data_IF_909616291214
#
_entry.id   IF_909616291214
#
_cell.length_a   1.000
_cell.length_b   1.000
_cell.length_c   1.000
_cell.angle_alpha   90.00
_cell.angle_beta   90.00
_cell.angle_gamma   90.00
#
_symmetry.space_group_name_H-M   'P 1'
#
loop_
_entity.id
_entity.type
_entity.pdbx_description
1 polymer ?
#
# COMPACT_ATOMS: atom_id res chain seq x y z
N UNK A 1 -23.50 -11.37 35.48
CA UNK A 1 -21.71 -11.00 35.08
C UNK A 1 -21.77 -10.04 34.27
N UNK A 2 -21.07 -8.94 34.61
CA UNK A 2 -21.26 -8.15 33.71
C UNK A 2 -19.86 -8.04 32.98
N UNK A 3 -20.39 -7.70 31.39
CA UNK A 3 -19.50 -7.49 30.29
C UNK A 3 -18.36 -6.71 30.83
N UNK A 4 -17.63 -6.57 30.29
CA UNK A 4 -16.20 -5.60 30.45
C UNK A 4 -16.41 -4.99 29.05
N UNK A 5 -16.86 -3.66 29.17
CA UNK A 5 -16.94 -2.86 28.09
C UNK A 5 -15.33 -2.65 27.46
N UNK A 6 -14.92 -3.05 25.88
CA UNK A 6 -13.89 -2.58 25.69
C UNK A 6 -13.99 -0.85 25.54
N UNK A 7 -13.52 0.03 26.46
CA UNK A 7 -12.91 1.24 26.39
C UNK A 7 -12.24 1.40 24.92
N UNK A 8 -13.16 1.48 23.76
CA UNK A 8 -11.76 1.96 22.57
C UNK A 8 -10.83 3.22 22.32
N UNK A 9 -10.07 3.05 23.26
CA UNK A 9 -8.94 4.28 23.45
C UNK A 9 -8.52 3.93 21.85
N UNK A 10 -8.59 5.52 21.04
CA UNK A 10 -7.75 5.82 20.02
C UNK A 10 -6.58 5.84 20.18
N UNK A 11 -5.72 4.43 20.63
CA UNK A 11 -4.45 4.24 20.19
C UNK A 11 -3.78 4.24 19.22
N UNK A 12 -2.98 5.25 18.44
CA UNK A 12 -1.82 5.45 17.31
C UNK A 12 -1.30 4.28 17.26
N UNK A 13 -1.69 3.61 15.73
CA UNK A 13 -0.88 2.53 15.14
C UNK A 13 -1.80 0.84 15.51
N UNK A 14 -1.31 -0.06 15.08
CA UNK A 14 -1.15 -1.32 15.21
C UNK A 14 -1.32 -1.65 16.82
N UNK A 15 -2.18 -2.40 17.25
CA UNK A 15 -2.39 -2.90 18.94
C UNK A 15 -1.07 -3.92 18.74
N UNK A 16 -0.84 -4.73 17.93
CA UNK A 16 0.07 -5.59 18.08
C UNK A 16 1.51 -5.71 16.88
N UNK A 17 2.22 -5.44 17.30
CA UNK A 17 3.48 -5.70 16.28
C UNK A 17 4.41 -7.03 15.96
N UNK A 18 3.78 -7.90 14.86
CA UNK A 18 3.75 -9.38 14.70
C UNK A 18 5.85 -9.27 14.50
N UNK A 19 6.24 -10.44 15.00
CA UNK A 19 7.49 -11.19 14.88
C UNK A 19 8.44 -10.77 13.69
N UNK A 20 7.61 -11.40 12.76
CA UNK A 20 7.61 -10.82 11.11
C UNK A 20 8.35 -9.64 10.83
N UNK A 21 7.44 -8.54 11.30
CA UNK A 21 7.22 -7.01 10.92
C UNK A 21 8.68 -6.12 11.83
N UNK A 22 8.89 -6.89 12.91
CA UNK A 22 9.92 -6.18 13.46
C UNK A 22 11.16 -6.73 13.28
N UNK A 23 11.35 -8.13 12.90
CA UNK A 23 12.46 -8.58 11.62
C UNK A 23 12.48 -7.35 10.49
N UNK A 24 11.78 -7.28 9.53
CA UNK A 24 11.63 -6.74 8.12
C UNK A 24 12.00 -5.20 8.40
N UNK A 25 11.45 -4.54 10.05
CA UNK A 25 11.90 -3.30 10.44
C UNK A 25 13.29 -3.00 10.61
N UNK A 26 13.84 -4.32 11.36
CA UNK A 26 15.31 -3.92 11.91
C UNK A 26 15.90 -4.81 10.74
N UNK A 27 15.99 -5.51 9.99
CA UNK A 27 16.74 -5.95 8.79
C UNK A 27 16.81 -4.36 7.85
N UNK A 28 15.97 -3.80 7.50
CA UNK A 28 15.92 -2.13 6.70
C UNK A 28 16.86 -1.30 7.28
N UNK A 29 16.51 -1.23 9.37
CA UNK A 29 17.53 -0.37 9.31
C UNK A 29 18.79 -0.73 9.58
N UNK A 30 19.52 -1.88 9.65
CA UNK A 30 20.59 -2.48 9.27
C UNK A 30 21.14 -1.92 8.33
N UNK A 31 20.51 -2.60 7.45
CA UNK A 31 20.89 -2.01 5.73
C UNK A 31 21.32 -1.09 5.26
N UNK A 32 20.33 -0.32 5.73
CA UNK A 32 20.55 1.02 5.72
C UNK A 32 21.80 1.75 6.21
N UNK A 33 22.13 1.43 7.78
CA UNK A 33 23.24 1.77 8.56
C UNK A 33 24.56 1.31 7.36
N UNK A 34 24.66 -0.29 7.28
CA UNK A 34 25.66 -0.47 6.48
C UNK A 34 25.85 0.18 4.83
N UNK A 35 24.62 0.84 4.14
CA UNK A 35 24.62 1.83 3.19
C UNK A 35 25.65 2.68 3.52
N UNK A 36 25.78 3.68 4.85
CA UNK A 36 26.98 4.36 5.10
C UNK A 36 27.60 3.94 5.29
N UNK A 37 28.26 3.01 5.87
CA UNK A 37 29.79 2.59 6.07
C UNK A 37 29.97 1.87 4.51
N UNK A 38 29.45 1.19 3.83
CA UNK A 38 29.74 0.86 2.49
C UNK A 38 28.85 0.99 1.45
N UNK A 39 29.04 2.40 0.86
CA UNK A 39 28.26 3.04 -0.61
C UNK A 39 28.05 1.96 -1.39
N UNK A 40 28.96 0.59 -1.85
CA UNK A 40 28.75 0.31 -3.10
C UNK A 40 27.81 -1.14 -2.67
N UNK A 41 27.54 -0.81 -1.92
CA UNK A 41 25.92 -1.72 -1.34
C UNK A 41 24.71 -1.15 -1.80
N UNK A 42 24.80 0.47 -2.20
CA UNK A 42 23.81 0.75 -3.07
C UNK A 42 23.74 0.53 -4.48
N UNK A 43 25.07 0.68 -4.71
CA UNK A 43 25.34 0.11 -6.36
C UNK A 43 25.03 -1.12 -7.10
N UNK A 44 25.72 -1.82 -5.84
CA UNK A 44 25.27 -3.68 -6.50
C UNK A 44 24.31 -3.93 -6.10
N UNK A 45 23.22 -3.54 -5.49
CA UNK A 45 21.96 -4.12 -4.62
C UNK A 45 21.04 -3.44 -5.30
N UNK A 46 21.05 -2.45 -5.36
CA UNK A 46 19.90 -1.28 -6.42
C UNK A 46 19.38 -2.39 -7.69
N UNK A 47 18.39 -2.59 -8.22
CA UNK A 47 17.71 -2.84 -9.83
C UNK A 47 18.08 -1.66 -10.34
N UNK A 48 18.72 -2.19 -11.22
CA UNK A 48 19.84 -1.62 -12.59
C UNK A 48 18.61 -2.33 -13.88
N UNK A 49 18.25 -2.02 -14.63
CA UNK A 49 17.83 -2.98 -15.76
C UNK A 49 19.13 -3.13 -16.33
N UNK A 50 20.05 -2.63 -16.74
CA UNK A 50 21.29 -3.12 -17.47
C UNK A 50 21.98 -3.84 -16.70
N UNK A 51 22.17 -3.31 -15.50
CA UNK A 51 22.87 -4.25 -14.70
C UNK A 51 22.82 -5.86 -14.67
N UNK A 52 21.01 -6.08 -14.51
CA UNK A 52 20.11 -7.01 -14.05
C UNK A 52 20.36 -7.80 -15.94
N UNK A 53 19.87 -7.44 -16.82
CA UNK A 53 20.14 -8.28 -18.13
C UNK A 53 21.79 -8.26 -18.54
N UNK A 54 22.38 -7.12 -18.72
CA UNK A 54 24.08 -7.72 -19.38
C UNK A 54 24.86 -7.65 -18.62
N UNK A 55 24.84 -7.86 -17.03
CA UNK A 55 25.56 -8.43 -16.07
C UNK A 55 25.11 -9.36 -15.70
N UNK A 56 23.86 -9.86 -15.63
CA UNK A 56 23.45 -11.02 -14.80
C UNK A 56 23.47 -10.79 -13.49
N UNK A 57 23.57 -9.42 -12.94
CA UNK A 57 23.00 -9.42 -11.09
C UNK A 57 21.50 -9.49 -11.17
N UNK A 58 21.50 -11.09 -11.09
CA UNK A 58 20.08 -11.80 -10.77
C UNK A 58 19.59 -11.84 -9.21
N UNK A 59 20.20 -11.04 -8.34
CA UNK A 59 19.54 -10.75 -6.88
C UNK A 59 19.31 -9.73 -6.78
N UNK A 60 19.81 -8.73 -7.49
CA UNK A 60 18.96 -7.16 -7.39
C UNK A 60 17.42 -7.06 -6.99
N UNK A 61 16.70 -7.70 -7.77
CA UNK A 61 15.43 -7.68 -7.67
C UNK A 61 14.65 -8.39 -6.11
N UNK A 62 15.50 -8.68 -5.28
CA UNK A 62 15.57 -9.76 -4.39
C UNK A 62 16.09 -8.21 -2.97
N UNK A 63 17.42 -7.50 -3.37
CA UNK A 63 18.37 -6.82 -2.36
C UNK A 63 17.76 -5.27 -2.26
N UNK A 64 17.42 -4.70 -3.50
CA UNK A 64 16.72 -3.57 -3.77
C UNK A 64 15.64 -3.36 -2.70
N UNK A 65 14.97 -3.93 -2.46
CA UNK A 65 13.57 -4.22 -1.22
C UNK A 65 13.86 -3.32 0.14
N UNK A 66 15.94 -3.93 0.50
CA UNK A 66 16.35 -4.00 1.59
C UNK A 66 16.71 -2.07 1.42
N UNK A 67 17.11 -1.88 0.45
CA UNK A 67 18.02 -0.66 0.55
C UNK A 67 17.04 0.47 0.45
N UNK A 68 17.46 1.69 1.18
CA UNK A 68 17.00 2.97 0.54
C UNK A 68 18.29 3.84 0.40
N UNK A 69 17.76 5.40 0.11
CA UNK A 69 18.25 6.31 -0.07
C UNK A 69 19.06 7.20 1.29
N UNK A 70 20.59 6.87 1.22
CA UNK A 70 21.50 7.07 2.22
C UNK A 70 21.31 8.83 2.37
N UNK A 71 20.61 9.71 1.04
CA UNK A 71 20.65 10.82 1.39
C UNK A 71 19.37 11.56 1.58
N UNK A 72 18.45 10.81 1.82
CA UNK A 72 16.44 10.89 2.46
C UNK A 72 16.53 9.61 3.04
N UNK A 73 16.98 10.06 4.93
CA UNK A 73 16.44 8.82 5.84
C UNK A 73 14.62 9.18 5.60
N UNK A 74 14.48 10.10 5.55
CA UNK A 74 12.40 9.76 5.15
C UNK A 74 11.94 8.88 4.13
N UNK A 75 12.99 8.52 3.37
CA UNK A 75 12.75 7.16 2.51
C UNK A 75 12.56 6.07 3.13
N UNK A 76 13.50 5.43 4.16
CA UNK A 76 13.28 4.53 5.30
C UNK A 76 12.25 4.83 6.01
N UNK A 77 12.04 5.81 6.60
CA UNK A 77 11.12 6.22 7.38
C UNK A 77 9.51 5.98 7.25
N UNK A 78 9.79 6.91 6.04
CA UNK A 78 7.99 6.47 5.51
C UNK A 78 7.47 4.94 5.29
N UNK A 79 8.44 4.10 4.48
CA UNK A 79 8.86 2.85 4.14
C UNK A 79 8.40 1.95 5.54
N UNK A 80 8.69 2.18 6.55
CA UNK A 80 8.72 1.81 7.68
C UNK A 80 7.69 1.55 8.54
N UNK A 81 7.36 3.22 8.37
CA UNK A 81 6.29 3.72 8.98
C UNK A 81 5.06 2.65 8.42
N UNK A 82 5.05 3.02 7.18
CA UNK A 82 3.98 2.05 6.58
C UNK A 82 3.64 0.77 6.01
N UNK A 83 4.83 -0.06 6.40
CA UNK A 83 4.84 -1.34 6.95
C UNK A 83 4.33 -2.17 8.53
N UNK A 84 4.57 -1.17 9.26
CA UNK A 84 4.36 -1.37 10.53
C UNK A 84 2.80 -0.75 10.87
N UNK A 85 2.14 0.50 10.20
CA UNK A 85 1.36 0.59 10.28
C UNK A 85 -0.13 -0.38 9.62
N UNK A 86 0.08 -1.07 8.07
CA UNK A 86 -0.49 -1.72 7.59
C UNK A 86 -0.12 -3.15 7.55
N UNK A 87 1.11 -3.23 7.65
CA UNK A 87 1.83 -4.60 7.66
C UNK A 87 1.50 -5.56 9.06
N UNK A 88 1.85 -4.65 9.88
CA UNK A 88 1.75 -5.51 11.30
C UNK A 88 -0.36 -6.39 11.29
N UNK A 89 -1.16 -5.27 11.04
CA UNK A 89 -2.00 -5.91 10.82
C UNK A 89 -2.81 -6.88 10.01
N UNK A 90 -1.93 -7.16 9.04
CA UNK A 90 -2.13 -7.68 7.78
C UNK A 90 -1.39 -9.40 8.10
N UNK A 91 -0.57 -9.21 8.33
CA UNK A 91 0.71 -9.92 9.70
C UNK A 91 -0.29 -10.74 10.47
N UNK A 92 -0.75 -10.02 11.46
CA UNK A 92 -2.05 -10.51 12.79
C UNK A 92 -3.14 -11.36 11.95
N UNK A 93 -3.44 -11.42 10.91
CA UNK A 93 -4.63 -11.96 10.72
C UNK A 93 -3.93 -13.21 9.70
N UNK A 94 -3.09 -13.35 8.98
CA UNK A 94 -2.44 -14.18 8.13
C UNK A 94 -1.57 -14.76 8.79
N UNK A 95 -0.58 -14.99 9.46
CA UNK A 95 0.77 -15.42 10.27
C UNK A 95 1.65 -15.01 9.66
N UNK A 96 2.83 -15.12 10.60
CA UNK A 96 4.16 -14.58 9.67
C UNK A 96 4.72 -15.33 8.15
N UNK A 97 4.10 -16.79 8.28
CA UNK A 97 5.01 -17.27 7.51
C UNK A 97 4.21 -16.91 5.96
N UNK A 98 2.63 -16.69 5.80
CA UNK A 98 1.62 -16.06 4.19
C UNK A 98 2.51 -15.08 4.23
N UNK A 99 2.55 -14.20 5.60
CA UNK A 99 2.61 -12.38 5.29
C UNK A 99 4.29 -12.58 4.67
N UNK A 100 5.07 -12.76 5.35
CA UNK A 100 6.39 -12.94 4.76
C UNK A 100 6.46 -13.56 3.07
N UNK A 101 5.83 -14.69 2.70
CA UNK A 101 6.03 -14.97 1.51
C UNK A 101 5.08 -14.05 0.26
N UNK A 102 3.94 -13.03 0.99
CA UNK A 102 3.02 -12.51 0.31
C UNK A 102 4.37 -10.99 0.17
N UNK A 103 5.05 -10.58 0.63
CA UNK A 103 5.54 -9.42 0.58
C UNK A 103 6.83 -9.47 0.15
N UNK A 104 7.86 -10.63 0.08
CA UNK A 104 8.58 -10.92 -0.48
C UNK A 104 8.11 -11.22 -2.06
N UNK A 105 7.37 -12.09 -2.43
CA UNK A 105 6.80 -11.85 -3.56
C UNK A 105 6.41 -10.63 -4.26
N UNK A 106 5.56 -9.99 -3.53
CA UNK A 106 5.03 -8.75 -4.20
C UNK A 106 6.49 -7.55 -4.51
N UNK A 107 7.57 -7.77 -3.52
CA UNK A 107 8.81 -7.07 -3.86
C UNK A 107 9.71 -7.75 -4.87
N UNK A 108 10.60 -8.92 -4.73
CA UNK A 108 10.78 -9.59 -6.15
C UNK A 108 10.11 -9.04 -7.60
N UNK A 109 9.32 -9.98 -7.11
CA UNK A 109 7.85 -10.01 -8.76
C UNK A 109 8.43 -8.01 -9.07
N UNK A 110 8.21 -7.02 -8.49
CA UNK A 110 8.25 -5.71 -8.69
C UNK A 110 9.64 -5.42 -9.06
N UNK A 111 10.68 -5.79 -8.41
CA UNK A 111 11.80 -5.69 -8.99
C UNK A 111 12.24 -6.18 -10.41
N UNK A 112 12.01 -7.73 -10.61
CA UNK A 112 11.70 -8.25 -11.95
C UNK A 112 10.56 -7.21 -13.15
N UNK A 113 9.60 -6.93 -12.79
CA UNK A 113 8.67 -5.67 -13.73
C UNK A 113 9.77 -3.93 -13.76
N UNK A 114 10.54 -3.86 -12.55
CA UNK A 114 11.25 -2.76 -12.69
C UNK A 114 12.76 -3.18 -13.67
N UNK A 115 13.46 -4.18 -14.07
CA UNK A 115 14.39 -4.17 -14.65
C UNK A 115 13.53 -4.69 -16.03
N UNK A 116 12.78 -6.02 -16.17
CA UNK A 116 12.11 -5.72 -17.65
C UNK A 116 11.47 -4.69 -18.46
N UNK A 117 10.53 -4.17 -17.84
CA UNK A 117 9.45 -3.09 -18.17
C UNK A 117 10.73 -1.94 -19.26
N UNK A 118 11.60 -1.27 -18.56
CA UNK A 118 12.23 -0.01 -18.87
C UNK A 118 12.55 -0.89 -20.46
N UNK A 119 13.48 -1.87 -20.39
CA UNK A 119 14.07 -2.64 -21.44
C UNK A 119 13.66 -2.76 -22.73
N UNK A 120 12.26 -3.26 -22.16
CA UNK A 120 10.83 -4.18 -23.29
C UNK A 120 10.70 -2.52 -23.76
N UNK A 121 10.07 -1.42 -23.14
CA UNK A 121 10.38 -0.18 -23.94
C UNK A 121 11.19 0.41 -24.46
N UNK A 122 12.17 0.63 -24.38
CA UNK A 122 13.71 0.89 -24.36
C UNK A 122 13.93 0.24 -26.38
N UNK A 123 13.71 -0.88 -26.23
CA UNK A 123 13.59 -2.33 -27.31
C UNK A 123 12.55 -1.73 -28.35
N UNK A 124 11.66 -1.30 -28.14
CA UNK A 124 10.59 -0.62 -28.88
C UNK A 124 10.52 0.58 -29.15
N UNK A 125 11.82 1.37 -29.06
CA UNK A 125 12.37 3.46 -29.05
C UNK A 125 11.18 3.71 -28.33
N UNK A 126 10.27 3.29 -27.63
CA UNK A 126 9.25 4.00 -26.61
C UNK A 126 9.87 5.37 -25.50
N UNK A 127 10.96 4.66 -24.88
CA UNK A 127 11.93 5.57 -23.88
C UNK A 127 13.26 5.58 -23.95
N UNK A 128 14.02 6.54 -23.47
CA UNK A 128 15.49 6.54 -23.54
C UNK A 128 15.99 5.72 -23.29
N UNK A 129 17.21 4.98 -23.79
CA UNK A 129 18.28 4.08 -23.20
C UNK A 129 18.73 4.23 -21.87
N UNK A 130 18.96 5.70 -21.79
CA UNK A 130 19.26 6.43 -20.55
C UNK A 130 18.51 5.53 -19.58
N UNK A 131 17.26 5.31 -19.63
CA UNK A 131 16.59 4.48 -18.70
C UNK A 131 16.83 3.14 -18.36
N UNK A 132 17.55 2.56 -18.95
CA UNK A 132 18.46 1.61 -17.73
C UNK A 132 19.40 1.40 -16.82
N UNK A 133 19.93 2.62 -17.22
CA UNK A 133 20.41 2.83 -16.21
C UNK A 133 20.57 3.30 -14.95
N UNK A 134 19.58 4.23 -14.59
CA UNK A 134 18.67 4.21 -13.55
C UNK A 134 18.47 3.40 -12.20
N UNK A 135 18.91 3.02 -11.35
CA UNK A 135 18.87 1.94 -10.04
C UNK A 135 17.52 2.88 -9.41
N UNK A 136 17.09 1.68 -9.24
CA UNK A 136 15.94 1.70 -8.25
C UNK A 136 16.17 0.66 -7.11
N UNK A 137 15.77 1.41 -5.87
CA UNK A 137 15.68 1.16 -4.42
C UNK A 137 14.51 1.50 -3.71
N UNK A 138 14.22 0.51 -2.75
CA UNK A 138 13.48 1.16 -1.49
C UNK A 138 11.93 -0.20 -1.45
N UNK A 139 11.39 -0.42 -0.37
CA UNK A 139 10.92 -1.51 0.12
C UNK A 139 9.25 -1.15 -0.44
N UNK A 140 8.88 -0.22 -0.80
CA UNK A 140 7.64 0.54 -1.31
C UNK A 140 7.07 -0.36 -2.40
N UNK A 141 7.67 -1.24 -3.34
CA UNK A 141 6.74 -2.36 -4.20
C UNK A 141 5.96 -3.04 -2.93
N UNK A 142 6.72 -3.97 -2.33
CA UNK A 142 6.14 -5.26 -1.45
C UNK A 142 5.46 -4.30 -0.70
N UNK A 143 5.44 -3.05 -0.10
CA UNK A 143 4.84 -2.33 0.77
C UNK A 143 3.22 -1.86 -0.09
N UNK A 144 3.37 -1.36 -0.89
CA UNK A 144 2.13 -1.10 -2.28
C UNK A 144 1.19 -2.58 -2.03
N UNK A 145 1.71 -3.82 -2.20
CA UNK A 145 0.96 -4.90 -2.14
C UNK A 145 0.55 -5.49 -1.00
N UNK A 146 1.63 -5.22 0.25
CA UNK A 146 0.87 -4.85 1.77
C UNK A 146 -0.59 -3.81 1.56
N UNK A 147 -0.41 -2.84 1.32
CA UNK A 147 -1.52 -1.93 1.92
C UNK A 147 -2.72 -1.96 0.89
N UNK A 148 -2.17 -2.71 -0.52
CA UNK A 148 -3.42 -3.47 -1.22
C UNK A 148 -3.81 -4.40 -0.67
N UNK A 149 -3.36 -5.48 0.21
CA UNK A 149 -4.24 -6.29 0.94
C UNK A 149 -4.74 -6.07 1.52
N UNK A 150 -4.25 -5.07 2.71
CA UNK A 150 -5.08 -3.92 3.98
C UNK A 150 -6.55 -3.73 3.17
N UNK A 151 -6.36 -3.10 2.06
CA UNK A 151 -7.42 -2.25 1.67
C UNK A 151 -8.48 -3.01 1.24
N UNK A 152 -8.28 -4.59 0.75
CA UNK A 152 -9.55 -4.99 0.20
C UNK A 152 -9.74 -6.50 1.36
N UNK A 153 -8.93 -6.55 2.74
CA UNK A 153 -9.39 -7.15 3.81
C UNK A 153 -10.30 -6.36 4.35
N UNK A 154 -10.33 -4.91 4.73
CA UNK A 154 -10.76 -4.06 5.21
C UNK A 154 -11.82 -2.75 4.72
N UNK A 155 -12.08 -2.65 3.39
CA UNK A 155 -12.45 -1.93 2.59
C UNK A 155 -12.89 -0.69 2.59
N UNK A 156 -13.94 -0.78 3.99
CA UNK A 156 -14.52 0.30 4.71
C UNK A 156 -14.05 1.01 5.56
N UNK A 157 -13.30 0.34 6.38
CA UNK A 157 -12.32 0.68 7.55
C UNK A 157 -12.24 2.23 7.16
N UNK A 158 -12.08 3.37 8.47
CA UNK A 158 -11.96 4.74 8.11
C UNK A 158 -10.45 4.54 8.54
N UNK A 159 -9.55 5.26 8.14
CA UNK A 159 -8.25 5.69 8.06
C UNK A 159 -7.90 7.63 7.92
N UNK A 160 -7.56 7.17 9.16
CA UNK A 160 -7.58 9.09 9.58
C UNK A 160 -6.05 9.61 9.49
N UNK A 161 -5.91 10.71 8.55
CA UNK A 161 -4.33 11.33 8.34
C UNK A 161 -4.42 12.45 9.58
N UNK A 162 -3.32 12.34 10.34
CA UNK A 162 -3.43 14.07 11.52
C UNK A 162 -2.66 15.04 10.28
N UNK A 163 -1.92 14.90 9.13
CA UNK A 163 -1.73 15.92 8.26
C UNK A 163 -2.10 15.98 6.96
N UNK A 164 -2.66 15.99 6.16
CA UNK A 164 -4.17 16.89 6.34
C UNK A 164 -4.82 16.17 7.09
N UNK A 165 -5.82 16.83 7.88
CA UNK A 165 -6.76 16.34 8.94
C UNK A 165 -7.94 15.89 7.94
N UNK A 166 -7.48 14.49 7.40
CA UNK A 166 -8.50 13.95 6.05
C UNK A 166 -8.92 12.65 7.03
N UNK A 167 -10.08 12.18 7.05
CA UNK A 167 -10.35 10.46 6.95
C UNK A 167 -11.31 10.12 5.85
N UNK A 168 -10.71 9.13 5.62
CA UNK A 168 -10.98 8.58 3.89
C UNK A 168 -11.53 6.86 4.52
N UNK A 169 -11.60 5.67 3.30
CA UNK A 169 -12.00 4.28 3.51
C UNK A 169 -10.44 3.71 3.09
N UNK A 170 -10.01 2.81 3.65
CA UNK A 170 -9.01 1.82 3.32
C UNK A 170 -9.06 1.66 1.70
N UNK A 171 -10.40 1.29 1.14
CA UNK A 171 -10.24 1.03 -0.36
C UNK A 171 -9.71 2.55 -0.78
N UNK A 172 -9.53 3.54 -0.79
CA UNK A 172 -8.93 4.26 -1.07
C UNK A 172 -7.68 4.41 -1.16
N UNK A 173 -6.55 4.28 -0.45
CA UNK A 173 -5.77 4.09 0.01
C UNK A 173 -4.44 4.25 -0.87
N UNK A 174 -4.70 3.17 -1.77
CA UNK A 174 -3.96 2.75 -3.33
C UNK A 174 -4.07 3.68 -4.64
N UNK A 175 -5.66 4.29 -4.64
CA UNK A 175 -5.49 5.64 -5.39
C UNK A 175 -4.87 6.83 -4.89
N UNK A 176 -5.18 7.07 -3.21
CA UNK A 176 -4.57 8.29 -3.24
C UNK A 176 -2.97 8.25 -2.99
N UNK A 177 -2.21 6.65 -2.60
CA UNK A 177 -0.99 6.99 -2.71
C UNK A 177 -0.75 7.45 -4.24
N UNK A 178 -0.85 6.52 -5.20
CA UNK A 178 -0.57 6.69 -6.65
C UNK A 178 -0.87 7.85 -7.26
N UNK A 179 -2.05 8.89 -6.92
CA UNK A 179 -1.96 10.25 -6.85
C UNK A 179 -0.83 11.19 -6.43
N UNK A 180 -0.38 10.46 -5.30
CA UNK A 180 0.67 11.23 -4.25
C UNK A 180 1.64 11.00 -5.42
N UNK A 181 2.44 10.26 -5.71
CA UNK A 181 3.55 9.62 -6.75
C UNK A 181 3.68 10.28 -7.64
N UNK A 182 2.36 10.17 -8.50
CA UNK A 182 2.38 11.02 -9.75
C UNK A 182 2.19 12.39 -9.70
N UNK A 183 2.16 12.82 -8.56
CA UNK A 183 1.87 14.56 -8.47
C UNK A 183 3.40 14.99 -7.61
N UNK A 184 4.24 13.97 -6.57
CA UNK A 184 4.92 14.74 -6.07
C UNK A 184 6.52 13.77 -6.48
N UNK A 185 6.51 12.75 -7.41
CA UNK A 185 7.11 11.53 -7.40
C UNK A 185 8.44 12.15 -8.51
N UNK A 186 9.61 12.02 -8.66
CA UNK A 186 10.68 12.59 -9.29
C UNK A 186 10.67 11.88 -10.07
N UNK A 187 10.44 10.71 -10.26
CA UNK A 187 10.74 9.06 -11.95
C UNK A 187 9.54 8.58 -12.13
N UNK A 188 8.79 8.40 -12.77
CA UNK A 188 8.15 7.16 -13.28
C UNK A 188 8.79 5.78 -13.32
N UNK A 189 9.83 5.58 -12.76
CA UNK A 189 10.49 4.49 -12.26
C UNK A 189 9.70 3.79 -11.18
N UNK A 190 10.04 5.33 -10.02
CA UNK A 190 9.11 4.52 -8.74
C UNK A 190 7.95 4.18 -8.48
N UNK A 191 7.24 4.64 -9.77
CA UNK A 191 5.67 4.40 -10.05
C UNK A 191 5.13 2.86 -10.85
N UNK A 192 6.68 2.67 -11.10
CA UNK A 192 6.47 1.23 -11.76
C UNK A 192 6.34 0.26 -11.01
N UNK A 193 7.22 0.47 -9.55
CA UNK A 193 7.81 -0.08 -9.00
C UNK A 193 6.71 -0.33 -7.77
N UNK A 194 5.91 0.54 -7.79
CA UNK A 194 4.72 0.68 -6.92
C UNK A 194 3.39 0.04 -7.27
N UNK A 195 3.08 -0.02 -9.05
CA UNK A 195 2.02 -0.34 -9.19
C UNK A 195 2.67 -1.61 -9.79
N UNK A 196 3.79 -2.33 -9.60
CA UNK A 196 4.30 -3.78 -10.08
C UNK A 196 3.81 -4.74 -8.81
N UNK A 197 4.25 -3.93 -7.77
CA UNK A 197 3.97 -4.57 -6.60
C UNK A 197 2.47 -4.36 -6.40
N UNK A 198 1.47 -3.61 -6.27
CA UNK A 198 0.24 -3.72 -5.83
C UNK A 198 -0.87 -4.83 -7.23
N UNK A 199 0.37 -4.91 -8.46
CA UNK A 199 -0.48 -5.98 -9.68
C UNK A 199 -0.33 -7.16 -9.10
N UNK A 200 1.40 -7.34 -8.81
CA UNK A 200 1.23 -8.83 -8.25
C UNK A 200 0.69 -9.38 -6.68
N UNK A 201 0.75 -8.58 -6.19
CA UNK A 201 -0.25 -8.51 -4.55
C UNK A 201 -1.51 -8.98 -5.07
N UNK A 202 -2.34 -8.48 -6.01
CA UNK A 202 -3.73 -8.69 -6.57
C UNK A 202 -3.88 -9.72 -6.83
N UNK A 203 -2.89 -10.01 -8.13
CA UNK A 203 -2.80 -11.77 -8.71
C UNK A 203 -2.60 -13.01 -7.98
N UNK A 204 -1.69 -12.17 -6.48
CA UNK A 204 -1.45 -13.80 -5.24
C UNK A 204 -3.00 -13.72 -4.50
N UNK A 205 -4.06 -12.56 -4.22
CA UNK A 205 -4.95 -12.50 -3.76
C UNK A 205 -5.65 -13.11 -4.30
N UNK A 206 -5.75 -13.14 -5.76
CA UNK A 206 -7.45 -13.94 -6.54
C UNK A 206 -6.71 -15.54 -6.94
N UNK A 207 -5.52 -15.79 -6.60
CA UNK A 207 -4.83 -16.94 -7.12
C UNK A 207 -5.37 -17.61 -5.75
N UNK A 208 -5.20 -17.27 -4.67
CA UNK A 208 -5.14 -18.48 -3.11
C UNK A 208 -6.51 -18.54 -2.78
N UNK A 209 -7.44 -17.99 -3.46
CA UNK A 209 -8.86 -18.11 -2.89
C UNK A 209 -9.31 -18.22 -1.66
N UNK A 210 -7.97 -17.50 -1.00
CA UNK A 210 -8.83 -17.09 0.37
C UNK A 210 -8.59 -15.24 0.81
N UNK A 211 -8.41 -15.15 -0.53
CA UNK A 211 -8.85 -13.34 -0.46
C UNK A 211 -9.98 -13.25 -0.58
N UNK A 212 -10.66 -12.23 0.63
CA UNK A 212 -11.70 -11.38 -0.22
C UNK A 212 -11.87 -11.85 -1.44
N UNK A 213 -12.34 -12.29 -2.58
CA UNK A 213 -12.80 -12.24 -3.59
C UNK A 213 -13.55 -11.15 -4.18
N UNK A 214 -12.28 -10.31 -5.06
CA UNK A 214 -13.12 -9.00 -5.43
C UNK A 214 -15.08 -8.99 -5.46
N UNK A 215 -15.20 -7.59 -5.03
CA UNK A 215 -16.43 -8.30 -5.48
C UNK A 215 -16.65 -8.02 -6.80
N UNK A 216 -17.50 -9.40 -7.16
CA UNK A 216 -18.19 -9.48 -7.95
C UNK A 216 -18.88 -7.92 -8.89
N UNK A 217 -18.77 -7.84 -10.05
CA UNK A 217 -18.86 -6.73 -10.90
C UNK A 217 -20.93 -6.33 -9.95
N UNK A 218 -21.42 -7.44 -9.88
CA UNK A 218 -22.52 -7.84 -9.03
C UNK A 218 -22.93 -7.46 -7.71
N UNK A 219 -21.58 -7.97 -6.81
CA UNK A 219 -21.37 -7.03 -5.62
C UNK A 219 -20.98 -5.84 -5.25
N UNK A 220 -20.48 -5.26 -6.25
CA UNK A 220 -20.29 -3.85 -6.73
C UNK A 220 -21.64 -2.87 -6.93
N UNK A 221 -22.41 -3.18 -7.77
CA UNK A 221 -22.85 -2.65 -8.34
C UNK A 221 -24.39 -2.66 -7.05
N UNK A 222 -24.36 -4.03 -6.69
CA UNK A 222 -25.23 -4.24 -5.29
C UNK A 222 -24.79 -2.87 -4.18
N UNK A 223 -23.66 -3.23 -3.66
CA UNK A 223 -22.63 -2.24 -2.35
C UNK A 223 -23.15 -0.66 -3.39
N UNK A 224 -23.04 -0.23 -4.25
CA UNK A 224 -23.22 1.16 -5.02
C UNK A 224 -25.08 1.12 -4.98
N UNK A 225 -25.93 0.34 -5.59
CA UNK A 225 -26.95 0.61 -5.30
C UNK A 225 -27.68 0.34 -3.91
N UNK A 226 -27.15 0.47 -2.78
CA UNK A 226 -27.72 -0.55 -1.45
C UNK A 226 -26.93 1.56 -0.65
N UNK A 227 -25.92 2.11 -1.18
CA UNK A 227 -25.42 3.12 -0.68
C UNK A 227 -26.22 4.37 -1.70
N UNK A 228 -27.00 4.14 -2.22
CA UNK A 228 -27.85 5.21 -3.36
C UNK A 228 -28.84 5.30 -2.94
N UNK A 229 -29.57 4.34 -2.01
CA UNK A 229 -30.71 3.57 -1.51
C UNK A 229 -30.56 4.34 -0.08
N UNK A 230 -29.55 4.04 0.45
CA UNK A 230 -29.25 4.77 1.81
C UNK A 230 -29.03 6.41 1.58
N UNK A 231 -28.66 6.97 0.61
CA UNK A 231 -28.85 8.57 0.15
C UNK A 231 -30.28 9.15 0.07
N UNK A 232 -31.06 8.00 -0.17
CA UNK A 232 -32.48 8.45 -0.85
C UNK A 232 -32.92 8.14 0.33
N UNK A 233 -32.86 7.19 1.37
CA UNK A 233 -33.80 7.03 2.76
C UNK A 233 -33.19 8.18 3.71
N UNK A 234 -32.18 8.71 3.73
CA UNK A 234 -31.61 9.68 4.46
C UNK A 234 -32.21 11.45 4.48
N UNK A 235 -32.16 11.78 2.97
CA UNK A 235 -32.88 12.59 2.27
C UNK A 235 -34.66 12.87 2.77
N UNK A 236 -35.48 11.87 2.68
CA UNK A 236 -36.81 11.91 3.38
C UNK A 236 -36.52 11.74 4.35
N UNK A 237 -36.30 11.00 5.07
CA UNK A 237 -35.78 11.31 6.44
C UNK A 237 -35.91 13.00 7.05
N UNK A 238 -34.77 13.61 6.08
CA UNK A 238 -34.77 14.90 7.00
C UNK A 238 -35.73 15.55 6.48
N UNK A 239 -36.37 15.73 4.87
CA UNK A 239 -37.52 16.39 5.03
C UNK A 239 -38.88 15.88 5.70
N UNK A 240 -39.35 14.49 6.26
CA UNK A 240 -40.10 14.18 7.24
C UNK A 240 -40.01 14.81 8.38
N UNK A 241 -38.56 15.26 8.78
CA UNK A 241 -38.38 15.77 9.73
C UNK A 241 -38.26 16.92 10.15
N UNK A 242 -38.52 17.80 8.47
CA UNK A 242 -38.84 19.37 8.53
C UNK A 242 -40.17 19.39 8.94
N UNK A 243 -40.97 18.53 7.80
CA UNK A 243 -42.13 18.72 7.90
C UNK A 243 -43.24 18.66 9.88
N UNK A 244 -42.28 17.82 10.29
CA UNK A 244 -43.09 17.56 11.91
C UNK A 244 -42.39 19.01 12.37
N UNK A 245 -41.81 19.38 11.95
CA UNK A 245 -41.33 20.42 13.21
C UNK A 245 -42.02 21.83 12.42
N UNK A 246 -42.16 21.83 11.23
CA UNK A 246 -43.43 22.82 10.76
C UNK A 246 -44.60 22.93 11.31
N UNK A 247 -45.19 21.62 11.33
CA UNK A 247 -46.57 21.25 12.14
C UNK A 247 -46.31 21.36 13.29
N UNK A 248 -45.16 20.76 14.27
CA UNK A 248 -45.43 21.12 15.27
C UNK A 248 -45.23 22.84 16.14
N UNK A 249 -44.55 23.61 15.19
CA UNK A 249 -44.51 25.15 15.08
C UNK A 249 -45.63 26.09 15.21
N UNK A 250 -46.94 25.39 14.08
CA UNK A 250 -47.89 26.02 13.76
C UNK A 250 -48.91 25.55 14.92
N UNK A 251 -48.52 24.39 15.60
CA UNK A 251 -49.92 24.15 16.71
C UNK A 251 -49.62 25.13 18.16
N UNK A 252 -48.22 25.45 17.95
CA UNK A 252 -48.10 26.19 19.02
C UNK A 252 -48.05 27.48 19.20
N UNK A 253 -48.28 28.25 17.93
CA UNK A 253 -49.10 29.46 17.64
C UNK A 253 -50.85 29.60 17.85
#
# INVERSE_FOLDING_TARGET
MYGRGHSGGMGFGPPVTPLAIKQLLIANAIVFLAQHLFPWLTLVGSVTPAAFLQHGMLWQPFTYMFLHDPRNPFHLLFNMFMLWMFGSQVAAVWGPKRFLRYYLTCGVGAGVLIALVPSLLVALGLVSPLRLELPTLGASGAIYGVVLAFSLIWPDRTIALLFPPVAFRAIWLIPIMVGVDVLMGPSNISILGHLSGAAIGYLLLRGSGTGPGLPSLEQIRYRWNRYRMRRRLRAVQREDGGWRRERLAERAR
#
